data_IF_254734504583
#
_entry.id   IF_254734504583
#
_cell.length_a   1.000
_cell.length_b   1.000
_cell.length_c   1.000
_cell.angle_alpha   90.00
_cell.angle_beta   90.00
_cell.angle_gamma   90.00
#
_symmetry.space_group_name_H-M   'P 1'
#
loop_
_entity.id
_entity.type
_entity.pdbx_description
1 polymer ?
#
# COMPACT_ATOMS: atom_id res chain seq x y z
N UNK A 1 16.16 2.82 13.24
CA UNK A 1 16.18 1.68 12.41
C UNK A 1 16.69 0.89 13.60
N UNK A 2 16.33 -0.48 14.34
CA UNK A 2 16.91 -0.96 15.44
C UNK A 2 18.31 -1.78 14.78
N UNK A 3 18.99 -1.79 15.15
CA UNK A 3 20.91 -2.33 14.37
C UNK A 3 20.61 -3.47 14.66
N UNK A 4 20.97 -4.08 13.13
CA UNK A 4 21.58 -5.16 12.74
C UNK A 4 22.37 -5.95 13.83
N UNK A 5 22.34 -7.19 14.30
CA UNK A 5 23.08 -7.90 15.18
C UNK A 5 24.26 -8.07 14.65
N UNK A 6 25.30 -8.67 15.31
CA UNK A 6 26.42 -8.88 14.97
C UNK A 6 26.68 -10.08 14.25
N UNK A 7 25.99 -10.40 13.00
CA UNK A 7 25.85 -11.34 11.76
C UNK A 7 27.13 -12.14 11.65
N UNK A 8 28.26 -11.50 12.01
CA UNK A 8 29.53 -12.50 12.29
C UNK A 8 29.57 -13.47 13.86
N UNK A 9 28.66 -13.10 14.79
CA UNK A 9 28.96 -13.91 16.02
C UNK A 9 27.97 -15.24 15.78
N UNK A 10 26.74 -15.60 14.71
CA UNK A 10 25.57 -16.03 14.13
C UNK A 10 26.07 -17.62 13.49
N UNK A 11 25.74 -19.01 13.55
CA UNK A 11 26.11 -20.16 13.15
C UNK A 11 25.11 -19.39 11.80
N UNK A 12 25.23 -20.95 10.70
CA UNK A 12 24.79 -21.07 9.53
C UNK A 12 23.70 -21.67 10.16
N UNK A 13 23.09 -22.40 10.92
CA UNK A 13 22.05 -22.80 11.41
C UNK A 13 20.98 -21.83 12.43
N UNK A 14 21.87 -20.73 13.17
CA UNK A 14 21.03 -19.53 13.50
C UNK A 14 20.78 -18.10 12.44
N UNK A 15 21.60 -18.10 11.69
CA UNK A 15 21.31 -17.47 10.29
C UNK A 15 20.03 -17.53 9.07
N UNK A 16 20.21 -19.64 9.10
CA UNK A 16 18.74 -19.73 8.67
C UNK A 16 17.54 -19.65 9.18
N UNK A 17 17.47 -19.61 10.45
CA UNK A 17 16.32 -19.50 11.33
C UNK A 17 15.94 -18.09 11.30
N UNK A 18 17.08 -17.09 11.54
CA UNK A 18 16.75 -15.71 11.64
C UNK A 18 16.00 -14.90 10.40
N UNK A 19 16.89 -15.80 8.73
CA UNK A 19 15.68 -15.54 7.67
C UNK A 19 14.42 -16.37 7.47
N UNK A 20 14.06 -17.10 8.15
CA UNK A 20 13.15 -17.97 7.97
C UNK A 20 11.70 -17.00 8.49
N UNK A 21 12.33 -16.58 9.94
CA UNK A 21 11.46 -15.66 11.19
C UNK A 21 10.88 -14.31 10.01
N UNK A 22 12.22 -13.45 9.40
CA UNK A 22 12.05 -12.15 9.09
C UNK A 22 11.44 -12.54 7.47
N UNK A 23 11.19 -13.29 6.88
CA UNK A 23 10.60 -14.05 5.72
C UNK A 23 9.14 -14.39 6.14
N UNK A 24 8.85 -14.99 7.13
CA UNK A 24 7.66 -15.40 8.00
C UNK A 24 6.88 -13.50 7.88
N UNK A 25 7.37 -12.83 8.94
CA UNK A 25 7.24 -11.56 9.10
C UNK A 25 6.70 -10.64 8.15
N UNK A 26 7.77 -10.68 7.19
CA UNK A 26 7.28 -9.59 5.86
C UNK A 26 6.19 -10.50 5.21
N UNK A 27 6.19 -11.47 5.15
CA UNK A 27 4.87 -12.22 4.19
C UNK A 27 3.70 -11.66 5.36
N UNK A 28 3.59 -11.65 6.24
CA UNK A 28 2.35 -11.27 6.89
C UNK A 28 2.40 -9.39 7.09
N UNK A 29 3.68 -8.84 6.94
CA UNK A 29 3.06 -7.62 6.73
C UNK A 29 2.51 -7.40 5.11
N UNK A 30 3.36 -7.73 4.77
CA UNK A 30 2.60 -7.71 2.61
C UNK A 30 1.08 -8.28 2.69
N UNK A 31 0.95 -9.44 3.33
CA UNK A 31 -0.59 -9.48 3.31
C UNK A 31 -1.16 -8.37 3.50
N UNK A 32 -1.44 -8.31 5.14
CA UNK A 32 -2.26 -7.22 5.58
C UNK A 32 -2.30 -5.46 4.71
N UNK A 33 -0.92 -5.38 4.17
CA UNK A 33 -0.75 -4.46 3.17
C UNK A 33 -1.94 -4.58 2.15
N UNK A 34 -1.56 -5.85 1.07
CA UNK A 34 -2.34 -6.14 0.32
C UNK A 34 -3.81 -6.04 0.65
N UNK A 35 -4.29 -6.39 1.78
CA UNK A 35 -5.19 -6.43 1.94
C UNK A 35 -6.76 -4.70 2.33
N UNK A 36 -5.43 -4.03 2.69
CA UNK A 36 -5.40 -2.51 3.58
C UNK A 36 -6.19 -1.68 2.39
N UNK A 37 -4.53 -2.16 0.75
CA UNK A 37 -4.70 -1.68 -0.22
C UNK A 37 -5.83 -2.20 -1.15
N UNK A 38 -6.51 -3.30 -1.34
CA UNK A 38 -7.35 -3.52 -1.86
C UNK A 38 -9.24 -3.15 -1.32
N UNK A 39 -9.15 -2.63 0.07
CA UNK A 39 -10.13 -1.80 0.57
C UNK A 39 -10.33 -0.57 0.37
N UNK A 40 -9.18 -0.12 0.13
CA UNK A 40 -8.73 1.42 -0.44
C UNK A 40 -9.21 1.35 -1.94
N UNK A 41 -9.03 0.31 -2.57
CA UNK A 41 -8.93 0.52 -3.64
C UNK A 41 -10.98 0.43 -4.26
N UNK A 42 -11.25 -0.86 -3.06
CA UNK A 42 -12.77 -0.74 -3.75
C UNK A 42 -13.38 0.92 -3.64
N UNK A 43 -12.73 1.33 -2.01
CA UNK A 43 -13.20 2.37 -1.52
C UNK A 43 -13.36 3.34 -2.71
N UNK A 44 -11.87 3.71 -3.18
CA UNK A 44 -11.82 4.82 -4.52
C UNK A 44 -12.34 4.58 -5.50
N UNK A 45 -12.88 3.18 -6.31
CA UNK A 45 -13.50 2.88 -7.38
C UNK A 45 -15.10 3.12 -7.29
N UNK A 46 -15.80 3.11 -6.10
CA UNK A 46 -17.08 3.15 -5.57
C UNK A 46 -16.89 5.00 -5.26
N UNK A 47 -16.04 5.70 -4.59
CA UNK A 47 -16.37 7.14 -4.91
C UNK A 47 -16.20 7.39 -5.96
N UNK A 48 -15.26 7.18 -7.13
CA UNK A 48 -15.25 7.12 -8.43
C UNK A 48 -16.51 7.39 -9.26
N UNK A 49 -17.18 6.10 -8.66
CA UNK A 49 -18.51 5.62 -9.71
C UNK A 49 -19.66 6.77 -9.06
N UNK A 50 -19.91 7.05 -7.69
CA UNK A 50 -20.76 7.95 -7.16
C UNK A 50 -20.57 9.65 -7.88
N UNK A 51 -19.49 10.21 -8.14
CA UNK A 51 -18.82 11.31 -8.96
C UNK A 51 -19.23 11.45 -10.24
N UNK A 52 -18.82 10.32 -11.08
CA UNK A 52 -19.90 10.56 -12.52
C UNK A 52 -20.80 10.33 -12.86
N UNK A 53 -21.46 9.64 -11.71
CA UNK A 53 -23.06 9.90 -12.03
C UNK A 53 -23.57 11.27 -11.39
N UNK A 54 -23.23 11.58 -10.45
CA UNK A 54 -23.45 13.25 -9.90
C UNK A 54 -22.41 14.37 -10.99
N UNK A 55 -21.89 14.20 -12.22
CA UNK A 55 -21.41 14.60 -13.45
C UNK A 55 -22.48 14.64 -14.33
N UNK A 56 -22.89 13.11 -14.26
CA UNK A 56 -23.33 12.99 -15.86
C UNK A 56 -24.92 13.28 -15.58
N UNK A 57 -25.60 13.29 -14.17
CA UNK A 57 -26.70 14.03 -13.60
C UNK A 57 -26.75 15.49 -13.58
N UNK A 58 -25.47 16.54 -14.05
CA UNK A 58 -25.08 17.75 -14.30
C UNK A 58 -25.29 18.43 -13.02
N UNK A 59 -25.39 17.55 -11.68
CA UNK A 59 -25.54 18.11 -10.10
C UNK A 59 -23.73 18.18 -9.82
N UNK A 60 -22.85 17.88 -10.31
CA UNK A 60 -21.34 18.35 -9.57
C UNK A 60 -20.78 19.34 -9.98
N UNK A 61 -20.13 19.88 -8.71
CA UNK A 61 -19.44 20.92 -8.90
C UNK A 61 -17.88 20.58 -9.50
N UNK A 62 -17.18 22.04 -9.76
CA UNK A 62 -15.93 21.61 -9.74
C UNK A 62 -14.98 21.14 -9.32
N UNK A 63 -15.31 21.51 -8.21
CA UNK A 63 -14.26 20.87 -6.68
C UNK A 63 -14.68 19.47 -7.24
N UNK A 64 -15.21 18.71 -7.57
CA UNK A 64 -15.82 17.06 -7.09
C UNK A 64 -14.74 16.84 -8.76
N UNK A 65 -15.41 17.40 -9.38
CA UNK A 65 -14.29 17.16 -10.76
C UNK A 65 -12.71 17.02 -10.78
N UNK A 66 -12.46 18.03 -10.13
CA UNK A 66 -10.75 17.76 -9.80
C UNK A 66 -10.71 17.03 -8.59
N UNK A 67 -11.60 16.58 -7.97
CA UNK A 67 -11.05 15.57 -7.00
C UNK A 67 -10.90 14.12 -8.01
N UNK A 68 -11.87 14.03 -8.81
CA UNK A 68 -12.22 12.65 -9.71
C UNK A 68 -10.52 12.35 -10.56
N UNK A 69 -9.88 13.41 -10.35
CA UNK A 69 -8.94 13.36 -11.25
C UNK A 69 -7.74 13.10 -10.38
N UNK A 70 -7.70 13.80 -9.15
CA UNK A 70 -6.45 12.95 -7.94
C UNK A 70 -7.03 11.89 -7.63
N UNK A 71 -7.95 11.47 -7.56
CA UNK A 71 -8.54 10.09 -6.93
C UNK A 71 -8.06 8.90 -8.55
N UNK A 72 -7.82 9.24 -9.60
CA UNK A 72 -7.14 8.60 -10.83
C UNK A 72 -6.24 8.73 -10.67
N UNK A 73 -5.19 9.86 -10.63
CA UNK A 73 -3.96 9.90 -10.98
C UNK A 73 -3.21 9.26 -9.42
N UNK A 74 -3.58 9.29 -8.88
CA UNK A 74 -3.07 8.46 -7.09
C UNK A 74 -3.05 6.82 -7.40
N UNK A 75 -3.21 6.21 -8.63
CA UNK A 75 -3.66 4.83 -8.93
C UNK A 75 -1.61 4.46 -8.58
N UNK A 76 -0.58 4.90 -9.00
CA UNK A 76 0.33 4.32 -9.03
C UNK A 76 1.60 5.15 -8.54
N UNK A 77 1.66 5.37 -7.11
CA UNK A 77 2.67 5.36 -6.68
C UNK A 77 3.31 4.38 -5.33
N UNK A 78 3.75 3.06 -5.95
CA UNK A 78 4.20 2.41 -4.85
C UNK A 78 4.92 3.07 -3.85
N UNK A 79 4.64 3.11 -2.68
CA UNK A 79 5.22 3.69 -1.56
C UNK A 79 7.12 2.75 -1.55
N UNK A 80 8.13 4.17 -2.38
CA UNK A 80 9.42 4.06 -2.26
C UNK A 80 9.83 3.10 -1.87
N UNK A 81 10.45 2.18 -2.06
CA UNK A 81 11.16 1.05 -1.11
C UNK A 81 12.32 1.86 -1.10
N UNK A 82 12.52 3.16 -0.94
CA UNK A 82 14.03 3.93 -1.18
C UNK A 82 14.74 3.65 0.23
N UNK A 83 15.38 3.36 0.43
CA UNK A 83 16.36 3.31 1.61
C UNK A 83 16.42 4.39 2.68
N UNK A 84 16.69 4.82 3.96
CA UNK A 84 17.28 5.30 4.64
C UNK A 84 16.65 4.77 6.52
#
# INVERSE_FOLDING_TARGET
MEPLPDLTTLSDDDLREKIHDLEKEEDDISFRRRVLHGRIDILRAELVARLRDQVSAGEAKLADVSRLSEILTAKHEPPDGGAE
#
